data_IF_492900083227
#
_entry.id   IF_492900083227
#
_cell.length_a   1.000
_cell.length_b   1.000
_cell.length_c   1.000
_cell.angle_alpha   90.00
_cell.angle_beta   90.00
_cell.angle_gamma   90.00
#
_symmetry.space_group_name_H-M   'P 1'
#
loop_
_entity.id
_entity.type
_entity.pdbx_description
1 polymer ?
#
# COMPACT_ATOMS: atom_id res chain seq x y z
N UNK A 1 6.89 4.25 -20.50
CA UNK A 1 5.87 3.04 -20.12
C UNK A 1 5.86 2.55 -18.91
N UNK A 2 4.93 2.89 -17.65
CA UNK A 2 4.93 2.39 -16.77
C UNK A 2 4.98 1.03 -16.26
N UNK A 3 5.11 0.86 -14.81
CA UNK A 3 5.72 -0.25 -14.35
C UNK A 3 4.53 -1.00 -13.47
N UNK A 4 3.85 -2.40 -13.47
CA UNK A 4 2.70 -3.00 -13.42
C UNK A 4 3.00 -3.85 -12.60
N UNK A 5 2.16 -4.45 -11.17
CA UNK A 5 2.79 -5.39 -10.70
C UNK A 5 1.99 -5.93 -9.21
N UNK A 6 1.71 -7.26 -9.04
CA UNK A 6 0.98 -7.49 -7.86
C UNK A 6 1.61 -8.13 -7.06
N UNK A 7 2.14 -7.50 -5.96
CA UNK A 7 2.59 -8.62 -5.11
C UNK A 7 1.69 -8.95 -3.33
N UNK A 8 1.85 -9.94 -3.20
CA UNK A 8 1.27 -11.02 -1.70
C UNK A 8 2.27 -10.74 -0.97
N UNK A 9 2.24 -10.61 0.49
CA UNK A 9 2.85 -11.01 1.69
C UNK A 9 1.54 -11.92 2.44
N UNK A 10 2.25 -12.85 2.77
CA UNK A 10 1.44 -14.02 3.01
C UNK A 10 2.41 -14.97 4.06
N UNK A 11 2.27 -15.66 4.99
CA UNK A 11 3.12 -16.45 5.55
C UNK A 11 4.40 -16.23 5.80
N UNK A 12 4.57 -15.13 6.25
CA UNK A 12 5.91 -14.61 6.18
C UNK A 12 7.21 -14.88 4.57
N UNK A 13 6.19 -14.91 3.43
CA UNK A 13 6.87 -14.82 2.44
C UNK A 13 5.92 -13.74 1.27
N UNK A 14 6.94 -13.55 -0.23
CA UNK A 14 5.74 -13.01 -1.00
C UNK A 14 5.29 -14.35 -2.00
N UNK A 15 3.94 -14.64 -2.33
CA UNK A 15 3.81 -15.00 -3.02
C UNK A 15 2.62 -14.85 -4.17
N UNK A 16 2.22 -15.54 -4.66
CA UNK A 16 1.73 -15.15 -6.46
C UNK A 16 0.11 -15.15 -5.68
N UNK A 17 -0.78 -15.80 -4.20
CA UNK A 17 -1.94 -15.28 -4.28
C UNK A 17 -1.95 -15.37 -2.66
N UNK A 18 -3.14 -14.69 -2.30
CA UNK A 18 -2.65 -14.28 -0.85
C UNK A 18 -3.11 -15.25 0.71
N UNK A 19 -3.46 -16.70 -0.54
CA UNK A 19 -4.27 -17.72 0.54
C UNK A 19 -5.15 -17.37 1.72
N UNK A 20 -5.57 -18.11 3.12
CA UNK A 20 -5.78 -17.28 3.74
C UNK A 20 -5.41 -16.09 4.75
N UNK A 21 -5.80 -16.00 5.48
CA UNK A 21 -5.72 -14.47 6.97
C UNK A 21 -4.06 -15.27 7.33
N UNK A 22 -2.99 -14.33 8.06
CA UNK A 22 -3.21 -13.16 6.98
C UNK A 22 -2.27 -12.54 5.93
N UNK A 23 -2.69 -11.20 5.47
CA UNK A 23 -2.26 -10.97 4.36
C UNK A 23 -1.94 -9.47 4.11
N UNK A 24 -0.88 -9.20 3.24
CA UNK A 24 -0.89 -7.82 2.63
C UNK A 24 -0.31 -7.87 1.06
N UNK A 25 -1.28 -7.11 0.39
CA UNK A 25 -1.44 -7.25 -0.98
C UNK A 25 -1.19 -5.55 -1.53
N UNK A 26 -0.20 -5.39 -2.53
CA UNK A 26 -0.37 -4.19 -2.90
C UNK A 26 0.27 -4.57 -4.82
N UNK A 27 -1.04 -3.86 -5.31
CA UNK A 27 -1.55 -3.69 -6.65
C UNK A 27 -0.33 -2.58 -7.07
N UNK A 28 -0.05 -2.31 -8.40
CA UNK A 28 0.66 -1.37 -9.08
C UNK A 28 0.25 -1.52 -10.30
N UNK A 29 -0.50 -0.26 -10.81
CA UNK A 29 -1.43 -0.22 -12.27
C UNK A 29 -0.31 1.49 -12.52
N UNK A 30 0.19 0.91 -13.85
CA UNK A 30 0.72 2.06 -14.68
C UNK A 30 2.04 3.14 -14.36
N UNK A 31 2.71 2.90 -12.90
CA UNK A 31 3.64 3.99 -12.38
C UNK A 31 3.06 5.06 -11.36
N UNK A 32 1.54 5.12 -11.47
CA UNK A 32 0.87 6.30 -11.37
C UNK A 32 0.27 6.17 -9.70
N UNK A 33 -0.70 4.69 -9.85
CA UNK A 33 -1.89 3.99 -8.61
C UNK A 33 -1.04 3.21 -8.01
N UNK A 34 -1.24 2.66 -6.42
CA UNK A 34 -0.83 1.44 -6.28
C UNK A 34 -2.07 1.36 -5.22
N UNK A 35 -2.61 -0.07 -5.34
CA UNK A 35 -3.80 -0.26 -4.24
C UNK A 35 -2.91 -1.10 -3.53
N UNK A 36 -3.48 -0.68 -1.88
CA UNK A 36 -2.53 -1.29 -0.66
C UNK A 36 -3.76 -2.33 0.08
N UNK A 37 -4.39 -3.77 -0.01
CA UNK A 37 -5.02 -4.42 0.22
C UNK A 37 -4.43 -5.20 2.09
N UNK A 38 -4.90 -5.17 3.29
CA UNK A 38 -4.58 -6.01 4.07
C UNK A 38 -5.46 -6.45 5.17
N UNK A 39 -5.47 -7.44 5.69
CA UNK A 39 -6.37 -8.26 6.24
C UNK A 39 -5.80 -9.31 7.43
N UNK A 40 -5.82 -9.14 8.77
CA UNK A 40 -5.60 -10.30 10.00
C UNK A 40 -7.19 -10.31 10.46
N UNK A 41 -6.73 -11.22 11.45
CA UNK A 41 -8.10 -11.33 12.47
C UNK A 41 -8.20 -9.53 13.92
N UNK A 42 -6.88 -9.32 13.59
CA UNK A 42 -7.48 -7.99 14.54
C UNK A 42 -7.60 -6.53 13.91
N UNK A 43 -6.99 -6.97 12.13
CA UNK A 43 -7.04 -5.27 11.30
C UNK A 43 -7.62 -6.04 10.16
N UNK A 44 -8.02 -4.89 9.24
CA UNK A 44 -8.18 -4.56 7.86
C UNK A 44 -8.13 -3.28 7.16
N UNK A 45 -8.12 -3.30 5.63
CA UNK A 45 -8.07 -2.08 5.07
C UNK A 45 -7.78 -2.03 3.93
N UNK A 46 -7.77 -0.62 3.49
CA UNK A 46 -7.28 -0.73 1.65
C UNK A 46 -6.67 0.89 1.65
N UNK A 47 -6.08 1.33 0.96
CA UNK A 47 -5.89 2.69 0.87
C UNK A 47 -5.06 2.53 -0.57
N UNK A 48 -4.48 3.79 -1.10
CA UNK A 48 -3.77 3.84 -1.88
C UNK A 48 -2.41 4.60 -2.12
N UNK A 49 -1.71 4.15 -2.40
CA UNK A 49 -0.25 4.91 -3.11
C UNK A 49 -0.29 5.83 -4.16
N UNK A 50 0.62 7.10 -4.32
CA UNK A 50 0.11 7.65 -5.86
C UNK A 50 -1.02 8.68 -5.81
N UNK A 51 -1.88 7.94 -6.66
CA UNK A 51 -2.96 9.03 -7.21
C UNK A 51 -4.02 8.00 -6.36
N UNK A 52 -5.07 8.39 -5.48
CA UNK A 52 -6.35 7.95 -5.37
C UNK A 52 -7.46 7.47 -7.17
N UNK A 53 -7.08 6.90 -7.48
CA UNK A 53 -8.52 6.31 -8.44
C UNK A 53 -9.50 7.67 -8.76
N UNK A 54 -10.29 7.63 -7.67
CA UNK A 54 -11.46 8.83 -7.91
C UNK A 54 -10.40 10.07 -8.39
N UNK A 55 -9.25 10.50 -7.71
CA UNK A 55 -8.56 11.78 -8.37
C UNK A 55 -7.95 11.40 -9.85
N UNK A 56 -7.50 10.38 -9.39
CA UNK A 56 -6.89 10.33 -11.43
C UNK A 56 -7.43 10.02 -12.59
N UNK A 57 -8.54 9.89 -12.00
CA UNK A 57 -9.59 9.77 -13.62
C UNK A 57 -10.59 10.88 -13.07
N UNK A 58 -10.80 11.81 -12.16
CA UNK A 58 -11.46 12.62 -12.22
C UNK A 58 -12.65 12.15 -12.01
N UNK A 59 -13.03 11.44 -11.42
CA UNK A 59 -14.39 10.40 -11.49
C UNK A 59 -14.64 10.18 -9.84
N UNK A 60 -15.86 10.77 -9.58
CA UNK A 60 -15.86 10.47 -7.86
C UNK A 60 -16.16 8.66 -7.93
N UNK A 61 -16.65 8.44 -9.00
CA UNK A 61 -17.31 6.92 -8.54
C UNK A 61 -16.28 5.77 -8.93
N UNK A 62 -15.23 6.11 -9.39
CA UNK A 62 -14.19 5.22 -9.63
C UNK A 62 -13.16 4.49 -8.25
N UNK A 63 -13.54 5.17 -6.73
CA UNK A 63 -13.13 4.62 -5.60
C UNK A 63 -14.25 5.08 -4.46
N UNK A 64 -13.96 4.49 -3.73
CA UNK A 64 -14.74 5.19 -2.50
C UNK A 64 -13.77 5.83 -1.75
N UNK A 65 -14.01 7.60 -0.85
CA UNK A 65 -13.49 7.90 -0.12
C UNK A 65 -12.10 7.41 0.82
N UNK A 66 -11.31 7.59 0.77
CA UNK A 66 -10.39 6.72 1.86
C UNK A 66 -10.42 7.60 2.60
N UNK A 67 -10.23 7.41 4.10
CA UNK A 67 -9.78 7.65 5.71
C UNK A 67 -8.64 7.25 5.45
N UNK A 68 -7.35 8.50 5.16
CA UNK A 68 -5.72 7.66 5.38
C UNK A 68 -5.21 8.17 6.96
N UNK A 69 -6.11 9.00 7.57
CA UNK A 69 -5.42 8.68 9.58
C UNK A 69 -6.11 7.04 9.52
N UNK A 70 -7.17 6.98 9.49
CA UNK A 70 -7.96 5.79 9.84
C UNK A 70 -7.24 4.34 9.24
N UNK A 71 -6.56 4.58 7.82
CA UNK A 71 -6.11 3.39 7.58
C UNK A 71 -4.79 2.88 7.64
N UNK A 72 -4.20 4.18 8.45
CA UNK A 72 -2.56 4.19 8.59
C UNK A 72 -2.65 3.18 9.85
N UNK A 73 -3.49 4.18 11.05
CA UNK A 73 -3.52 3.55 12.39
C UNK A 73 -4.39 1.77 12.07
N UNK A 74 -5.22 1.42 11.40
CA UNK A 74 -5.37 0.30 10.84
C UNK A 74 -4.10 -0.79 10.53
N UNK A 75 -3.51 -0.09 9.55
CA UNK A 75 -1.92 -0.83 8.95
C UNK A 75 -0.88 -1.00 10.22
N UNK A 76 -1.14 -0.21 10.76
CA UNK A 76 -0.16 -0.14 12.09
C UNK A 76 -0.46 -1.25 13.34
N UNK A 77 -1.94 -1.29 13.60
CA UNK A 77 -2.58 -2.56 14.37
C UNK A 77 -2.16 -3.90 13.48
N UNK A 78 -2.33 -4.22 12.34
CA UNK A 78 -1.60 -5.04 11.30
C UNK A 78 -0.09 -5.68 11.42
N UNK A 79 0.37 -4.45 11.19
CA UNK A 79 1.95 -4.85 11.41
C UNK A 79 2.39 -5.24 12.98
N UNK A 80 1.53 -4.71 13.90
CA UNK A 80 1.86 -5.36 14.95
C UNK A 80 1.42 -6.77 15.45
N UNK A 81 0.17 -6.85 14.68
CA UNK A 81 -0.20 -8.06 15.09
C UNK A 81 0.48 -9.07 14.32
N UNK A 82 0.84 -9.03 12.54
CA UNK A 82 1.63 -10.02 11.93
C UNK A 82 2.78 -10.21 11.61
N UNK A 83 3.76 -8.97 12.11
CA UNK A 83 4.80 -8.75 11.93
C UNK A 83 5.89 -8.78 13.10
N UNK A 84 4.76 -8.43 14.42
CA UNK A 84 5.16 -8.18 15.79
C UNK A 84 6.08 -7.00 15.82
N UNK A 85 6.13 -6.24 15.32
CA UNK A 85 6.33 -5.05 15.15
C UNK A 85 5.99 -3.46 15.16
N UNK A 86 6.36 -2.43 15.86
CA UNK A 86 5.78 -1.09 16.15
C UNK A 86 5.86 -0.21 14.88
N UNK A 87 5.28 0.05 13.93
CA UNK A 87 5.38 0.98 13.22
C UNK A 87 4.14 2.20 13.80
N UNK A 88 4.82 3.89 13.75
CA UNK A 88 3.49 4.79 14.24
C UNK A 88 2.75 4.92 12.94
N UNK A 89 1.59 4.91 13.56
CA UNK A 89 0.53 5.52 11.81
C UNK A 89 1.03 7.03 11.31
N UNK A 90 1.90 7.21 12.04
CA UNK A 90 2.55 8.76 11.85
C UNK A 90 3.65 8.71 10.87
N UNK A 91 4.12 7.29 10.75
CA UNK A 91 5.38 6.90 9.66
C UNK A 91 4.35 6.58 8.29
N UNK A 92 3.53 6.02 8.60
CA UNK A 92 2.61 5.21 7.22
C UNK A 92 1.81 6.24 6.69
N UNK A 93 1.21 7.35 7.20
CA UNK A 93 0.45 8.07 6.67
C UNK A 93 0.57 9.20 5.70
N UNK A 94 2.20 9.53 5.50
CA UNK A 94 3.15 10.54 4.63
C UNK A 94 3.26 9.61 3.16
N UNK A 95 2.85 8.34 3.47
CA UNK A 95 2.91 7.29 2.20
C UNK A 95 1.96 6.92 1.20
N UNK A 96 0.55 7.27 1.73
CA UNK A 96 -0.88 7.30 1.60
C UNK A 96 -1.20 8.06 0.78
N UNK A 97 -1.98 8.23 -0.73
CA UNK A 97 -2.46 9.34 -1.01
C UNK A 97 -3.06 9.98 -0.79
N UNK A 98 -3.12 11.01 -0.60
CA UNK A 98 -4.37 12.35 -0.25
C UNK A 98 -5.17 12.45 -1.31
N UNK A 99 -6.56 12.62 -0.97
CA UNK A 99 -7.85 12.94 -1.25
C UNK A 99 -7.24 14.26 -2.29
N UNK A 100 -8.02 14.59 -3.53
CA UNK A 100 -7.99 15.81 -4.12
C UNK A 100 -6.34 16.66 -4.47
N UNK A 101 -5.57 16.23 -4.66
CA UNK A 101 -4.51 16.54 -4.77
C UNK A 101 -3.86 16.60 -6.40
N UNK A 102 -3.36 18.00 -6.81
CA UNK A 102 -3.24 17.86 -8.26
C UNK A 102 -1.75 16.58 -8.87
N UNK A 103 -0.74 16.34 -8.04
CA UNK A 103 0.35 15.78 -7.94
C UNK A 103 0.98 15.37 -6.75
N UNK A 104 1.04 13.85 -7.04
CA UNK A 104 1.47 12.86 -5.81
C UNK A 104 2.72 13.11 -4.97
N UNK A 105 3.14 12.81 -4.53
CA UNK A 105 4.31 13.10 -3.45
C UNK A 105 5.51 12.75 -4.55
N UNK A 106 5.65 11.45 -5.19
CA UNK A 106 6.56 10.89 -5.66
C UNK A 106 5.83 10.58 -7.30
N UNK A 107 7.17 10.31 -8.34
CA UNK A 107 6.97 10.70 -9.58
C UNK A 107 6.45 9.38 -10.30
N UNK A 108 6.83 8.06 -9.67
CA UNK A 108 6.67 7.16 -9.60
C UNK A 108 5.83 6.09 -8.50
N UNK A 109 5.39 5.29 -8.25
CA UNK A 109 4.30 4.93 -7.03
C UNK A 109 4.89 3.17 -6.38
N UNK A 110 5.80 2.95 -7.53
CA UNK A 110 6.88 1.45 -6.87
C UNK A 110 8.10 2.01 -6.06
N UNK A 111 8.20 3.52 -5.99
CA UNK A 111 9.24 3.96 -4.97
C UNK A 111 8.34 3.95 -3.51
N UNK A 112 6.81 4.85 -3.53
CA UNK A 112 6.38 4.50 -2.59
C UNK A 112 6.09 3.18 -1.69
N UNK A 113 5.81 2.26 -2.65
CA UNK A 113 5.35 0.93 -2.77
C UNK A 113 6.67 0.39 -1.87
N UNK A 114 8.12 0.49 -2.29
CA UNK A 114 9.29 0.28 -2.17
C UNK A 114 9.34 0.68 -0.54
N UNK A 115 9.14 1.81 -0.51
CA UNK A 115 9.61 2.59 1.12
C UNK A 115 8.41 1.93 2.19
N UNK A 116 7.31 1.95 1.90
CA UNK A 116 6.09 1.10 2.19
C UNK A 116 6.67 -0.09 2.89
N UNK A 117 7.13 -0.99 2.21
CA UNK A 117 7.77 -2.53 2.18
C UNK A 117 9.02 -2.46 3.10
N UNK A 118 9.73 -1.20 2.96
CA UNK A 118 11.13 -1.22 3.99
C UNK A 118 10.89 -0.49 5.55
N UNK A 119 9.54 0.72 5.63
CA UNK A 119 8.97 0.81 6.55
C UNK A 119 8.91 -0.83 7.44
N UNK A 120 8.28 -1.71 6.85
CA UNK A 120 7.23 -2.73 7.43
C UNK A 120 9.06 -3.44 7.58
N UNK A 121 9.71 -3.78 7.20
CA UNK A 121 10.79 -4.00 7.21
C UNK A 121 11.10 -5.56 6.46
N UNK A 122 10.15 -5.60 5.79
CA UNK A 122 10.03 -6.85 4.37
C UNK A 122 11.25 -6.57 3.75
N UNK A 123 11.63 -7.73 2.91
CA UNK A 123 12.33 -8.22 2.14
C UNK A 123 11.78 -7.40 0.87
N UNK A 124 12.13 -6.70 -0.04
CA UNK A 124 11.87 -6.35 -1.23
C UNK A 124 11.26 -7.60 -2.16
N UNK A 125 9.72 -7.60 -2.76
CA UNK A 125 9.48 -8.71 -3.76
C UNK A 125 11.27 -8.13 -5.11
N UNK A 126 11.38 -9.69 -6.13
CA UNK A 126 12.21 -9.34 -6.65
C UNK A 126 11.98 -8.60 -8.42
N UNK A 127 10.70 -8.62 -8.25
CA UNK A 127 9.98 -8.04 -9.59
C UNK A 127 10.00 -6.64 -9.35
N UNK A 128 9.85 -5.79 -7.61
CA UNK A 128 10.00 -4.59 -7.58
C UNK A 128 10.99 -3.83 -7.77
N UNK A 129 10.99 -2.45 -8.34
CA UNK A 129 12.22 -1.79 -8.85
C UNK A 129 12.68 -1.48 -7.64
N UNK A 130 13.52 -1.10 -7.28
CA UNK A 130 14.50 -0.42 -5.92
C UNK A 130 14.81 1.11 -6.19
N UNK A 131 14.22 1.57 -5.22
CA UNK A 131 14.11 2.71 -5.30
C UNK A 131 15.40 3.58 -4.94
N UNK A 132 16.11 4.56 -6.29
CA UNK A 132 17.26 5.25 -6.39
C UNK A 132 18.25 5.22 -5.22
#
# INVERSE_FOLDING_TARGET
MGFSGRFVYSEGAWRDDPGDEPFLAIDIHDSDIATVDFHSAAAAGRFYLGFQPRDYWEDPDASEPVDADAEAASLSAWVKDVLDLSVEPTEIRPLLAEDGVEDPKDDFVEETAARLIQLLRLSLPDDLPAPP
#
